data_IF_504593017792
#
_entry.id   IF_504593017792
#
_cell.length_a   1.000
_cell.length_b   1.000
_cell.length_c   1.000
_cell.angle_alpha   90.00
_cell.angle_beta   90.00
_cell.angle_gamma   90.00
#
_symmetry.space_group_name_H-M   'P 1'
#
loop_
_entity.id
_entity.type
_entity.pdbx_description
1 polymer ?
#
# COMPACT_ATOMS: atom_id res chain seq x y z
N UNK A 1 9.18 -23.40 -8.31
CA UNK A 1 9.76 -22.65 -8.81
C UNK A 1 10.03 -21.32 -8.12
N UNK A 2 11.92 -20.92 -8.63
CA UNK A 2 12.14 -19.83 -7.55
C UNK A 2 12.04 -18.76 -8.27
N UNK A 3 11.97 -17.86 -7.38
CA UNK A 3 11.88 -16.53 -7.97
C UNK A 3 13.07 -15.27 -6.87
N UNK A 4 13.50 -14.30 -7.50
CA UNK A 4 14.36 -13.47 -6.80
C UNK A 4 15.78 -14.07 -7.15
N UNK A 5 16.46 -13.57 -6.33
CA UNK A 5 18.13 -13.69 -6.95
C UNK A 5 19.81 -13.84 -5.29
N UNK A 6 20.37 -13.91 -5.35
CA UNK A 6 20.91 -13.78 -4.37
C UNK A 6 20.89 -14.38 -2.95
N UNK A 7 21.07 -13.74 -2.13
CA UNK A 7 20.47 -14.09 -0.39
C UNK A 7 18.24 -13.95 -0.92
N UNK A 8 18.08 -13.48 -1.76
CA UNK A 8 16.42 -12.92 -1.59
C UNK A 8 15.72 -13.58 -2.90
N UNK A 9 15.77 -15.27 -2.27
CA UNK A 9 15.62 -16.44 -3.04
C UNK A 9 14.06 -16.74 -2.67
N UNK A 10 13.16 -17.20 -3.30
CA UNK A 10 11.78 -17.36 -2.51
C UNK A 10 10.79 -18.29 -3.66
N UNK A 11 10.06 -18.79 -3.32
CA UNK A 11 9.23 -20.28 -3.09
C UNK A 11 7.85 -20.22 -2.75
N UNK A 12 6.90 -19.51 -3.61
CA UNK A 12 5.75 -19.42 -3.95
C UNK A 12 4.73 -20.46 -2.82
N UNK A 13 4.37 -20.25 -2.10
CA UNK A 13 3.76 -20.74 -1.16
C UNK A 13 1.80 -20.91 -2.18
N UNK A 14 1.72 -21.97 -2.89
CA UNK A 14 0.23 -21.75 -3.69
C UNK A 14 -0.75 -21.99 -2.70
N UNK A 15 -1.72 -21.31 -3.01
CA UNK A 15 -3.54 -20.96 -2.06
C UNK A 15 -2.80 -20.82 -0.71
N UNK A 16 -1.78 -20.04 -0.70
CA UNK A 16 -1.43 -19.88 1.05
C UNK A 16 -2.63 -19.81 2.07
N UNK A 17 -3.64 -18.81 1.54
CA UNK A 17 -4.64 -18.11 2.94
C UNK A 17 -5.75 -19.54 2.37
N UNK A 18 -6.24 -19.57 3.53
CA UNK A 18 -7.17 -20.82 3.76
C UNK A 18 -8.08 -20.19 3.97
N UNK A 19 -9.16 -19.72 2.91
CA UNK A 19 -9.69 -18.94 2.45
C UNK A 19 -11.37 -19.65 3.50
N UNK A 20 -12.12 -19.62 4.62
CA UNK A 20 -13.38 -20.15 5.12
C UNK A 20 -14.76 -20.16 3.89
N UNK A 21 -15.16 -20.72 4.13
CA UNK A 21 -16.45 -20.84 3.32
C UNK A 21 -17.51 -19.36 3.90
N UNK A 22 -17.93 -18.19 2.95
CA UNK A 22 -18.44 -17.50 2.92
C UNK A 22 -17.26 -16.42 2.76
N UNK A 23 -15.63 -16.35 2.63
CA UNK A 23 -14.76 -15.26 2.23
C UNK A 23 -14.89 -15.46 0.98
N UNK A 24 -14.27 -13.94 0.45
CA UNK A 24 -13.69 -13.93 -0.84
C UNK A 24 -12.76 -12.88 -0.89
N UNK A 25 -12.00 -12.90 -1.18
CA UNK A 25 -11.39 -12.07 -2.27
C UNK A 25 -11.36 -11.34 -3.30
N UNK A 26 -11.73 -10.14 -3.35
CA UNK A 26 -12.05 -9.28 -4.69
C UNK A 26 -10.57 -8.73 -5.47
N UNK A 27 -10.36 -7.94 -4.53
CA UNK A 27 -8.86 -6.75 -4.29
C UNK A 27 -8.46 -6.64 -3.21
N UNK A 28 -6.95 -6.77 -3.24
CA UNK A 28 -6.37 -6.56 -1.78
C UNK A 28 -6.26 -5.16 -2.09
N UNK A 29 -6.02 -4.32 -1.60
CA UNK A 29 -5.82 -3.49 -1.79
C UNK A 29 -4.47 -2.54 -0.90
N UNK A 30 -4.51 -3.44 0.26
CA UNK A 30 -3.34 -3.34 1.68
C UNK A 30 -3.51 -4.70 1.99
N UNK A 31 -2.01 -4.63 3.19
CA UNK A 31 -1.82 -5.65 3.45
C UNK A 31 -0.54 -5.02 5.02
N UNK A 32 -0.96 -5.46 6.23
CA UNK A 32 -0.60 -5.34 7.36
C UNK A 32 0.17 -6.69 7.79
N UNK A 33 1.29 -6.36 8.80
CA UNK A 33 2.15 -7.72 9.56
C UNK A 33 1.71 -7.25 10.86
N UNK A 34 1.30 -7.90 11.55
CA UNK A 34 1.86 -7.65 13.11
C UNK A 34 3.36 -7.69 13.93
N UNK A 35 3.03 -7.98 15.39
CA UNK A 35 4.74 -8.78 16.03
C UNK A 35 4.24 -10.28 15.90
N UNK A 36 3.60 -10.90 15.76
CA UNK A 36 3.15 -12.16 15.68
C UNK A 36 2.76 -12.61 14.02
N UNK A 37 3.69 -12.40 13.25
CA UNK A 37 3.61 -12.64 11.92
C UNK A 37 1.89 -12.30 11.47
N UNK A 38 0.81 -11.92 11.72
CA UNK A 38 -0.39 -12.31 11.60
C UNK A 38 -0.26 -11.41 10.58
N UNK A 39 -1.24 -12.00 9.33
CA UNK A 39 -1.15 -10.77 8.44
C UNK A 39 -2.90 -10.80 8.01
N UNK A 40 -2.77 -9.29 8.26
CA UNK A 40 -4.15 -8.28 7.77
C UNK A 40 -4.16 -8.23 6.26
N UNK A 41 -5.26 -8.66 5.58
CA UNK A 41 -5.40 -8.26 4.33
C UNK A 41 -6.95 -7.59 3.84
N UNK A 42 -6.29 -6.27 4.26
CA UNK A 42 -7.55 -5.45 3.74
C UNK A 42 -7.70 -5.41 1.74
N UNK A 43 -8.93 -5.76 1.36
CA UNK A 43 -9.46 -6.12 0.53
C UNK A 43 -11.37 -5.40 0.12
N UNK A 44 -11.44 -5.86 -0.75
CA UNK A 44 -12.76 -5.13 -1.30
C UNK A 44 -14.21 -6.35 -1.23
N UNK A 45 -13.80 -6.85 -0.68
CA UNK A 45 -15.21 -7.86 -0.51
C UNK A 45 -15.92 -7.15 1.38
N UNK A 46 -17.23 -8.21 1.55
CA UNK A 46 -18.15 -8.04 2.53
C UNK A 46 -17.32 -7.34 4.17
N UNK A 47 -16.48 -8.29 4.12
CA UNK A 47 -15.35 -8.27 5.54
C UNK A 47 -14.01 -7.78 4.99
N UNK A 48 -14.28 -6.16 4.69
CA UNK A 48 -12.70 -6.08 4.22
C UNK A 48 -11.44 -6.52 4.72
N UNK A 49 -11.94 -6.41 6.26
CA UNK A 49 -9.72 -6.68 7.05
C UNK A 49 -10.65 -7.83 7.42
N UNK A 50 -9.57 -9.58 6.46
CA UNK A 50 -9.35 -10.44 7.00
C UNK A 50 -8.21 -10.79 7.31
N UNK A 51 -7.45 -11.34 8.95
CA UNK A 51 -6.85 -11.55 9.31
C UNK A 51 -6.54 -13.09 9.17
N UNK A 52 -4.95 -13.32 8.99
CA UNK A 52 -4.06 -14.92 9.13
C UNK A 52 -3.52 -14.98 10.04
N UNK A 53 -3.30 -16.57 10.23
CA UNK A 53 -1.66 -16.69 10.65
C UNK A 53 -0.82 -16.49 9.70
N UNK A 54 0.59 -16.69 9.83
CA UNK A 54 1.48 -16.94 8.86
C UNK A 54 1.69 -18.11 8.13
N UNK A 55 0.49 -19.48 8.59
CA UNK A 55 0.33 -20.39 7.87
C UNK A 55 -0.95 -20.69 7.05
N UNK A 56 -1.12 -19.27 7.16
CA UNK A 56 -2.76 -18.99 6.09
C UNK A 56 -4.09 -19.31 6.73
N UNK A 57 -4.30 -19.56 8.13
CA UNK A 57 -5.26 -19.94 8.70
C UNK A 57 -5.92 -18.56 9.22
N UNK A 58 -6.98 -18.96 8.71
CA UNK A 58 -8.04 -17.74 8.89
C UNK A 58 -8.21 -17.93 10.85
N UNK A 59 -7.85 -16.26 10.97
CA UNK A 59 -8.48 -15.75 12.61
C UNK A 59 -9.52 -15.03 13.03
N UNK A 60 -9.73 -14.24 11.80
CA UNK A 60 -10.86 -13.28 11.93
C UNK A 60 -11.02 -12.24 10.76
N UNK A 61 -12.66 -11.70 10.39
CA UNK A 61 -12.84 -10.90 9.81
C UNK A 61 -13.35 -9.92 10.31
N UNK A 62 -13.40 -8.63 9.97
CA UNK A 62 -13.94 -7.38 10.30
C UNK A 62 -14.18 -5.93 9.15
N UNK A 63 -14.71 -5.25 9.83
CA UNK A 63 -14.98 -3.86 8.97
C UNK A 63 -16.26 -3.86 8.04
N UNK A 64 -16.82 -4.62 8.18
CA UNK A 64 -18.26 -4.83 7.16
C UNK A 64 -19.39 -3.55 7.41
N UNK A 65 -19.30 -2.56 6.50
CA UNK A 65 -20.58 -1.52 6.44
C UNK A 65 -19.61 -0.09 6.82
N UNK A 66 -18.28 -0.30 6.92
CA UNK A 66 -17.24 0.90 7.44
C UNK A 66 -16.78 1.77 6.19
N UNK A 67 -16.06 0.68 4.99
CA UNK A 67 -15.63 0.93 4.24
C UNK A 67 -16.29 1.47 2.71
N UNK A 68 -16.19 2.66 2.18
CA UNK A 68 -16.48 3.09 0.41
C UNK A 68 -15.65 2.24 -0.57
N UNK A 69 -14.25 2.30 -0.06
CA UNK A 69 -13.19 1.07 -1.25
C UNK A 69 -12.23 1.92 -0.21
N UNK A 70 -11.96 0.48 0.36
CA UNK A 70 -10.54 -0.06 1.13
C UNK A 70 -9.39 -0.13 -0.05
N UNK A 71 -8.44 0.54 0.67
CA UNK A 71 -7.09 1.16 0.17
C UNK A 71 -5.87 0.14 0.56
N UNK A 72 -5.16 1.04 1.93
CA UNK A 72 -3.89 0.67 2.66
C UNK A 72 -4.10 0.61 3.73
N UNK A 73 -3.40 -0.69 3.63
CA UNK A 73 -3.46 -1.13 5.64
C UNK A 73 -2.07 -1.29 5.94
N UNK A 74 -2.07 -0.54 7.28
CA UNK A 74 -0.47 -0.43 7.67
C UNK A 74 -1.18 -0.80 9.64
N UNK A 75 0.32 -1.66 9.84
CA UNK A 75 0.25 -1.84 11.38
C UNK A 75 1.17 -0.41 12.19
N UNK A 76 0.57 -0.15 12.74
CA UNK A 76 1.41 0.91 13.54
C UNK A 76 2.51 0.03 14.91
N UNK A 77 3.44 0.76 15.25
CA UNK A 77 4.22 0.01 16.72
C UNK A 77 3.48 -0.18 18.15
N UNK A 78 2.17 0.78 17.95
CA UNK A 78 1.53 0.04 19.34
C UNK A 78 0.60 -1.10 19.00
N UNK A 79 0.60 -1.71 17.93
CA UNK A 79 -0.11 -2.96 17.18
C UNK A 79 -1.71 -2.23 16.57
N UNK A 80 -2.19 -1.09 16.57
CA UNK A 80 -3.00 -0.38 16.08
C UNK A 80 -3.15 -0.37 14.21
N UNK A 81 -4.58 -0.89 13.71
CA UNK A 81 -4.49 -1.04 12.56
C UNK A 81 -4.61 0.51 11.52
N UNK A 82 -4.39 1.08 11.03
CA UNK A 82 -4.33 1.66 9.72
C UNK A 82 -4.90 1.64 8.67
N UNK A 83 -6.27 2.23 8.54
CA UNK A 83 -6.21 1.39 6.96
C UNK A 83 -7.18 3.12 6.14
N UNK A 84 -6.55 2.71 5.29
CA UNK A 84 -7.51 4.09 4.25
C UNK A 84 -8.63 3.98 3.25
N UNK A 85 -9.75 5.02 3.33
CA UNK A 85 -10.86 4.44 2.54
C UNK A 85 -10.93 5.72 1.32
N UNK A 86 -10.50 5.42 0.12
CA UNK A 86 -10.25 6.43 -0.78
C UNK A 86 -11.93 6.63 -1.26
N UNK A 87 -12.61 5.65 -1.24
CA UNK A 87 -13.85 5.93 -1.28
C UNK A 87 -14.82 6.85 -0.46
N UNK A 88 -14.24 6.92 0.47
CA UNK A 88 -15.32 7.80 1.66
C UNK A 88 -14.46 8.78 2.18
N UNK A 89 -13.39 8.88 1.59
CA UNK A 89 -11.80 10.36 1.82
C UNK A 89 -11.43 10.53 3.44
N UNK A 90 -11.19 8.99 3.71
CA UNK A 90 -10.59 8.87 4.98
C UNK A 90 -9.47 8.11 5.31
N UNK A 91 -8.93 8.42 6.93
CA UNK A 91 -8.22 7.15 7.32
C UNK A 91 -8.60 7.58 8.86
N UNK A 92 -8.47 5.69 9.06
CA UNK A 92 -9.24 5.22 10.32
C UNK A 92 -7.77 4.43 10.75
N UNK A 93 -8.14 4.73 12.14
CA UNK A 93 -7.54 3.77 12.91
C UNK A 93 -7.97 2.62 13.93
N UNK A 94 -8.08 1.71 14.03
CA UNK A 94 -8.50 0.62 14.95
C UNK A 94 -7.87 0.08 15.67
N UNK A 95 -8.30 -0.92 16.49
CA UNK A 95 -7.96 -1.84 17.48
C UNK A 95 -7.90 -3.28 16.15
N UNK A 96 -6.96 -4.43 16.84
CA UNK A 96 -6.55 -5.29 16.39
C UNK A 96 -7.62 -6.22 15.86
N UNK A 97 -8.79 -5.98 16.33
CA UNK A 97 -9.98 -6.44 16.80
C UNK A 97 -11.46 -6.26 16.34
N UNK A 98 -10.63 -4.99 15.65
CA UNK A 98 -11.61 -3.68 14.46
C UNK A 98 -12.31 -2.69 15.33
N UNK A 99 -12.60 -2.39 16.53
CA UNK A 99 -13.22 -0.88 17.22
C UNK A 99 -12.42 0.12 16.88
N UNK A 100 -13.03 1.07 16.23
CA UNK A 100 -12.73 2.14 15.56
C UNK A 100 -12.05 2.86 16.77
N UNK A 101 -10.89 3.65 16.71
CA UNK A 101 -10.08 4.58 17.82
C UNK A 101 -10.04 6.02 17.35
N UNK A 102 -9.89 6.47 16.22
CA UNK A 102 -9.35 7.49 15.10
C UNK A 102 -10.24 7.71 13.93
N UNK A 103 -10.54 8.69 13.74
CA UNK A 103 -10.73 8.54 11.92
C UNK A 103 -10.32 10.10 11.97
N UNK A 104 -9.57 10.16 10.72
CA UNK A 104 -9.22 11.21 10.40
C UNK A 104 -9.75 11.94 8.75
N UNK A 105 -10.10 12.72 8.54
CA UNK A 105 -11.25 13.51 7.37
C UNK A 105 -12.72 13.57 7.63
N UNK A 106 -13.23 13.79 7.07
CA UNK A 106 -14.91 14.19 7.02
C UNK A 106 -15.13 12.82 5.83
N UNK A 107 -16.29 12.11 5.84
CA UNK A 107 -16.51 10.87 5.00
C UNK A 107 -17.38 11.46 4.15
N UNK A 108 -17.47 11.74 3.15
CA UNK A 108 -18.41 11.80 1.98
C UNK A 108 -17.74 13.19 1.42
N UNK A 109 -16.86 13.71 2.01
CA UNK A 109 -16.45 15.19 1.89
C UNK A 109 -14.76 15.43 1.32
N UNK A 110 -14.64 15.27 -0.16
CA UNK A 110 -13.42 15.83 -0.92
C UNK A 110 -12.98 16.63 -0.59
N UNK A 111 -11.48 17.04 -0.41
CA UNK A 111 -10.97 18.64 -0.96
C UNK A 111 -11.01 18.47 -2.34
N UNK A 112 -11.60 20.48 -2.35
CA UNK A 112 -11.13 20.80 -3.93
C UNK A 112 -10.12 21.03 -4.66
N UNK A 113 -9.46 19.79 -5.04
CA UNK A 113 -8.11 19.78 -5.76
C UNK A 113 -8.62 20.20 -7.37
N UNK A 114 -10.04 19.96 -7.97
CA UNK A 114 -10.20 20.16 -9.13
C UNK A 114 -10.25 18.90 -10.01
N UNK A 115 -9.91 17.60 -8.80
CA UNK A 115 -9.79 16.32 -9.43
C UNK A 115 -11.65 15.71 -10.42
N UNK A 116 -11.98 15.70 -11.91
CA UNK A 116 -12.35 14.79 -11.71
C UNK A 116 -12.61 13.25 -12.02
N UNK A 117 -13.35 12.81 -11.93
CA UNK A 117 -13.15 11.35 -12.36
C UNK A 117 -13.62 10.71 -13.41
N UNK A 118 -13.06 10.32 -14.39
CA UNK A 118 -12.87 9.96 -15.72
C UNK A 118 -12.55 7.99 -15.61
N UNK A 119 -13.18 7.59 -16.96
CA UNK A 119 -12.74 6.51 -17.01
C UNK A 119 -11.25 5.57 -16.66
N UNK A 120 -10.12 6.77 -17.13
CA UNK A 120 -9.00 6.09 -16.66
C UNK A 120 -8.14 6.74 -15.73
N UNK A 121 -7.27 6.10 -15.19
CA UNK A 121 -7.30 6.51 -13.64
C UNK A 121 -5.54 8.47 -14.37
N UNK A 122 -5.09 7.56 -15.01
CA UNK A 122 -4.32 8.42 -15.57
C UNK A 122 -5.23 10.10 -16.09
N UNK A 123 -6.51 9.60 -16.79
CA UNK A 123 -6.55 11.13 -16.99
C UNK A 123 -7.74 11.88 -16.06
N UNK A 124 -7.84 11.16 -14.92
CA UNK A 124 -8.69 11.36 -13.77
C UNK A 124 -7.65 12.14 -12.48
N UNK A 125 -6.13 12.00 -12.60
CA UNK A 125 -5.52 12.14 -12.10
C UNK A 125 -4.68 13.65 -12.76
N UNK A 126 -4.71 13.34 -14.14
CA UNK A 126 -4.30 14.83 -14.63
C UNK A 126 -5.41 16.06 -14.44
N UNK A 127 -6.47 16.09 -14.26
CA UNK A 127 -7.69 17.19 -13.96
C UNK A 127 -6.91 17.42 -12.47
N UNK A 128 -6.18 16.85 -11.71
CA UNK A 128 -6.18 18.01 -10.57
C UNK A 128 -5.36 19.06 -11.00
N UNK A 129 -5.82 20.03 -10.55
CA UNK A 129 -4.72 21.50 -10.95
C UNK A 129 -4.34 22.32 -9.46
N UNK A 130 -4.28 21.62 -8.53
CA UNK A 130 -4.01 22.39 -7.24
C UNK A 130 -3.79 21.03 -6.17
N UNK A 131 -2.81 21.15 -4.92
CA UNK A 131 -3.38 20.29 -3.74
C UNK A 131 -4.18 20.76 -2.85
N UNK A 132 -4.92 20.11 -2.13
CA UNK A 132 -5.42 20.43 -0.92
C UNK A 132 -5.54 20.22 0.38
N UNK A 133 -6.37 20.77 1.14
CA UNK A 133 -6.56 19.80 2.42
C UNK A 133 -7.20 18.82 2.58
N UNK A 134 -6.93 17.50 4.02
CA UNK A 134 -6.91 16.61 3.89
C UNK A 134 -8.62 16.38 4.17
N UNK A 135 -9.32 15.36 2.80
CA UNK A 135 -8.36 14.43 2.16
C UNK A 135 -9.41 14.40 0.79
N UNK A 136 -8.84 13.79 -0.34
CA UNK A 136 -9.36 13.71 -1.71
C UNK A 136 -9.25 12.35 -1.91
N UNK A 137 -9.62 10.94 -1.64
CA UNK A 137 -9.05 9.84 -1.94
C UNK A 137 -7.66 9.03 -1.46
N UNK A 138 -7.21 9.33 -0.31
CA UNK A 138 -6.57 9.01 0.39
C UNK A 138 -5.72 7.25 0.36
N UNK A 139 -4.70 7.15 -0.37
CA UNK A 139 -3.28 6.17 -0.45
C UNK A 139 -2.88 5.00 0.31
N UNK A 140 -2.33 5.39 1.13
CA UNK A 140 -1.43 4.90 1.75
C UNK A 140 -1.06 5.54 3.16
N UNK A 141 -1.06 4.82 4.41
CA UNK A 141 -0.34 5.68 5.36
C UNK A 141 0.67 5.14 6.40
N UNK A 142 1.62 5.52 7.05
CA UNK A 142 2.64 5.47 8.16
C UNK A 142 2.37 6.15 9.13
N UNK A 143 3.21 5.56 10.28
CA UNK A 143 3.48 6.30 11.63
C UNK A 143 4.73 5.87 12.50
N UNK A 144 5.34 7.09 12.71
CA UNK A 144 6.55 7.26 13.22
C UNK A 144 6.51 6.59 14.87
N UNK A 145 7.43 6.43 15.80
CA UNK A 145 7.31 5.88 17.02
C UNK A 145 6.66 7.23 18.07
N UNK A 146 6.85 8.45 17.45
CA UNK A 146 6.33 9.56 18.15
C UNK A 146 4.54 9.51 18.11
N UNK A 147 4.02 8.08 16.99
CA UNK A 147 2.63 8.67 16.88
C UNK A 147 2.14 9.47 15.67
N UNK A 148 3.17 10.44 15.13
CA UNK A 148 2.86 11.37 13.64
C UNK A 148 2.37 10.29 12.65
N UNK A 149 1.35 10.41 12.42
CA UNK A 149 0.52 9.90 11.10
C UNK A 149 0.98 10.59 9.98
N UNK A 150 1.35 10.10 8.93
CA UNK A 150 1.81 10.20 7.77
C UNK A 150 0.47 9.68 6.75
N UNK A 151 0.25 10.44 5.72
CA UNK A 151 -0.77 10.09 4.97
C UNK A 151 -0.26 10.15 3.30
N UNK A 152 0.04 9.30 2.37
CA UNK A 152 -0.22 9.63 0.69
C UNK A 152 -1.52 9.79 0.65
N UNK A 153 -1.69 10.83 -0.32
CA UNK A 153 -3.45 11.91 -0.59
C UNK A 153 -3.17 11.78 -2.20
N UNK A 154 -3.34 10.16 -3.21
CA UNK A 154 -3.25 10.39 -4.55
C UNK A 154 -4.34 10.33 -5.52
N UNK A 155 -5.50 9.76 -5.50
CA UNK A 155 -6.26 9.43 -6.50
C UNK A 155 -7.01 10.80 -6.89
N UNK A 156 -7.59 11.46 -5.99
CA UNK A 156 -7.95 13.04 -5.94
C UNK A 156 -7.05 14.08 -5.67
N UNK A 157 -5.79 13.68 -4.90
CA UNK A 157 -4.85 14.74 -4.55
C UNK A 157 -3.88 14.78 -4.85
N UNK A 158 -2.50 15.36 -4.89
CA UNK A 158 -1.54 15.24 -4.97
C UNK A 158 -0.31 15.32 -3.89
N UNK A 159 -1.02 15.01 -2.53
CA UNK A 159 0.12 15.78 -1.41
C UNK A 159 0.01 14.03 -0.41
N UNK A 160 1.49 14.95 0.17
CA UNK A 160 1.35 14.13 1.36
C UNK A 160 1.08 14.83 2.69
N UNK A 161 0.36 14.47 3.89
CA UNK A 161 -0.04 15.23 5.40
C UNK A 161 0.62 14.76 6.05
N UNK A 162 0.76 14.98 7.57
CA UNK A 162 1.59 14.82 8.51
C UNK A 162 0.26 14.98 10.03
N UNK A 163 0.08 14.37 10.33
CA UNK A 163 -0.72 14.62 11.63
C UNK A 163 -0.69 14.17 12.81
N UNK A 164 -0.63 14.88 13.67
CA UNK A 164 0.06 14.19 15.56
C UNK A 164 -0.94 12.91 15.89
N UNK A 165 -0.48 12.30 16.89
CA UNK A 165 -1.31 11.59 17.17
C UNK A 165 -2.77 11.42 17.26
N UNK A 166 -3.26 12.38 17.88
CA UNK A 166 -4.77 13.07 18.73
C UNK A 166 -5.81 13.68 17.22
N UNK A 167 -4.82 13.66 15.37
CA UNK A 167 -5.07 13.48 14.63
C UNK A 167 -5.78 15.41 14.00
N UNK A 168 -4.77 15.88 14.53
CA UNK A 168 -4.77 17.06 14.42
C UNK A 168 -3.51 17.70 13.22
N UNK A 169 -4.02 18.19 11.73
CA UNK A 169 -2.86 18.80 10.79
C UNK A 169 -2.00 19.42 11.64
N UNK A 170 -1.01 18.79 11.06
CA UNK A 170 0.55 19.48 11.06
C UNK A 170 1.10 20.13 10.25
N UNK A 171 1.58 19.60 8.98
CA UNK A 171 1.87 19.29 7.62
C UNK A 171 0.90 19.02 6.39
N UNK A 172 1.14 19.23 5.31
CA UNK A 172 1.02 19.08 4.06
C UNK A 172 2.20 19.80 3.25
N UNK A 173 2.63 18.55 2.05
CA UNK A 173 3.47 19.42 0.70
C UNK A 173 3.20 18.34 -0.27
N UNK A 174 3.35 18.93 -1.41
CA UNK A 174 3.73 18.40 -2.51
C UNK A 174 2.33 18.81 -3.58
N UNK A 175 2.46 19.09 -4.34
CA UNK A 175 1.53 19.49 -5.76
C UNK A 175 1.58 18.51 -7.00
N UNK A 176 0.36 18.37 -7.60
CA UNK A 176 0.66 18.06 -9.02
C UNK A 176 1.64 18.35 -10.15
N UNK A 177 2.36 17.30 -10.37
CA UNK A 177 3.40 17.51 -11.51
C UNK A 177 4.30 16.19 -11.24
N UNK A 178 5.39 16.44 -12.06
CA UNK A 178 6.60 15.55 -12.87
C UNK A 178 7.42 16.06 -12.16
N UNK A 179 7.95 17.21 -11.44
CA UNK A 179 9.54 18.17 -11.19
C UNK A 179 9.63 17.81 -9.36
N UNK A 180 10.57 17.45 -9.23
CA UNK A 180 10.97 17.01 -7.93
C UNK A 180 9.87 17.82 -7.11
N UNK A 181 9.52 16.86 -5.88
CA UNK A 181 8.77 17.18 -4.70
C UNK A 181 6.84 17.39 -5.15
N UNK A 182 7.29 16.97 -6.45
CA UNK A 182 5.70 17.33 -6.85
C UNK A 182 5.18 15.91 -7.10
N UNK A 183 3.92 15.46 -7.43
CA UNK A 183 3.54 14.42 -7.61
C UNK A 183 2.43 13.70 -8.27
N UNK A 184 2.26 12.76 -8.89
CA UNK A 184 1.17 11.94 -9.98
C UNK A 184 0.83 10.86 -9.60
N UNK A 185 -0.54 11.08 -8.49
CA UNK A 185 -0.84 10.02 -7.64
C UNK A 185 0.06 8.92 -6.75
N UNK A 186 0.63 10.17 -5.66
CA UNK A 186 1.37 9.78 -4.18
C UNK A 186 0.67 8.35 -3.71
N UNK A 187 0.95 6.80 -4.00
CA UNK A 187 0.38 5.69 -3.57
C UNK A 187 0.52 5.43 -2.70
N UNK A 188 1.77 5.19 -2.01
CA UNK A 188 1.77 4.70 -0.79
C UNK A 188 3.23 5.05 -0.13
N UNK A 189 3.23 5.54 1.08
CA UNK A 189 4.01 6.11 2.08
C UNK A 189 4.38 4.93 3.25
N UNK A 190 6.01 4.91 3.40
CA UNK A 190 6.53 4.32 4.26
C UNK A 190 7.58 4.73 5.14
N UNK A 191 7.75 4.71 6.28
CA UNK A 191 9.05 5.21 7.00
C UNK A 191 10.16 4.03 7.15
N UNK A 192 11.55 4.64 6.69
CA UNK A 192 12.45 3.50 7.24
C UNK A 192 13.15 3.68 7.95
N UNK A 193 14.09 3.00 8.57
CA UNK A 193 14.85 2.87 9.62
C UNK A 193 15.72 4.15 9.67
N UNK A 194 16.09 4.80 8.70
CA UNK A 194 16.66 6.11 8.86
C UNK A 194 15.91 7.34 9.17
N UNK A 195 14.67 6.98 9.60
CA UNK A 195 13.52 8.42 9.48
C UNK A 195 13.10 9.20 8.31
N UNK A 196 13.43 8.58 7.10
CA UNK A 196 13.14 9.14 5.69
C UNK A 196 12.08 8.35 5.24
N UNK A 197 11.02 9.03 5.17
CA UNK A 197 9.30 9.05 4.18
C UNK A 197 10.24 8.86 2.76
N UNK A 198 9.05 7.29 2.36
CA UNK A 198 9.38 6.91 1.02
C UNK A 198 8.01 6.86 0.42
N UNK A 199 7.54 7.67 -0.34
CA UNK A 199 6.75 7.95 -1.14
C UNK A 199 6.84 7.42 -2.15
N UNK A 200 5.62 6.50 -2.96
CA UNK A 200 5.52 5.59 -4.49
C UNK A 200 4.81 6.88 -5.11
N UNK A 201 5.27 7.50 -5.98
CA UNK A 201 4.75 8.61 -6.77
C UNK A 201 4.30 7.76 -8.47
N UNK A 202 3.37 6.68 -8.46
CA UNK A 202 3.22 5.93 -9.30
C UNK A 202 2.93 6.41 -10.66
N UNK A 203 2.60 7.59 -10.96
CA UNK A 203 2.41 7.92 -12.86
C UNK A 203 3.24 8.64 -13.18
N UNK A 204 4.05 8.79 -11.92
CA UNK A 204 6.14 9.45 -12.46
C UNK A 204 6.90 8.19 -12.17
N UNK A 205 6.63 6.80 -11.85
CA UNK A 205 7.47 6.12 -11.83
C UNK A 205 8.54 6.21 -11.36
N UNK A 206 8.24 6.32 -9.96
CA UNK A 206 9.79 7.23 -8.83
C UNK A 206 9.26 6.87 -7.97
N UNK A 207 10.30 6.67 -6.60
CA UNK A 207 10.32 6.64 -5.50
C UNK A 207 11.00 8.48 -5.03
N UNK A 208 10.24 8.84 -4.34
CA UNK A 208 10.62 10.46 -3.47
C UNK A 208 10.66 9.92 -2.35
N UNK A 209 12.23 10.14 -1.82
CA UNK A 209 12.25 10.37 -0.31
C UNK A 209 12.32 11.56 0.58
N UNK A 210 11.77 11.68 1.41
CA UNK A 210 11.64 13.24 2.42
C UNK A 210 12.07 12.89 3.83
N UNK A 211 12.12 13.91 4.59
CA UNK A 211 12.37 14.14 5.56
C UNK A 211 10.78 13.79 6.30
N UNK A 212 10.94 13.82 7.70
CA UNK A 212 9.79 14.11 8.40
C UNK A 212 8.67 15.81 8.68
N UNK A 213 9.83 16.61 8.20
CA UNK A 213 9.30 18.16 7.75
C UNK A 213 8.88 18.38 6.18
N UNK A 214 9.24 17.61 5.53
CA UNK A 214 8.52 17.13 4.23
C UNK A 214 9.53 17.64 3.22
N UNK A 215 10.96 18.08 3.30
CA UNK A 215 12.09 18.48 2.79
C UNK A 215 12.45 17.03 1.52
N UNK A 216 12.34 17.29 0.12
CA UNK A 216 13.02 16.35 -0.54
C UNK A 216 14.37 15.68 -0.33
N UNK A 217 15.15 15.08 -0.05
CA UNK A 217 16.09 14.18 0.10
C UNK A 217 16.65 13.66 -1.20
N UNK A 218 15.41 12.44 -1.57
CA UNK A 218 16.23 12.16 -2.82
C UNK A 218 15.52 11.11 -3.81
N UNK A 219 15.52 10.64 -4.89
CA UNK A 219 14.59 10.34 -5.85
C UNK A 219 15.43 8.82 -6.68
N UNK A 220 14.59 7.90 -6.50
CA UNK A 220 15.06 6.35 -6.97
C UNK A 220 14.22 6.07 -7.93
N UNK A 221 14.77 5.87 -9.50
CA UNK A 221 13.94 5.58 -10.70
C UNK A 221 13.81 4.81 -11.26
N UNK A 222 14.31 3.43 -10.18
CA UNK A 222 14.43 1.91 -11.16
C UNK A 222 13.30 1.52 -10.67
N UNK A 223 11.71 1.76 -10.54
CA UNK A 223 10.80 1.47 -10.85
C UNK A 223 9.80 1.90 -12.03
N UNK A 224 8.74 1.36 -12.09
CA UNK A 224 7.31 1.03 -13.20
C UNK A 224 6.35 1.04 -12.50
N UNK A 225 5.69 2.61 -12.53
CA UNK A 225 3.99 2.32 -11.55
C UNK A 225 4.54 1.91 -10.27
N UNK A 226 5.08 2.05 -9.08
CA UNK A 226 4.98 1.75 -7.82
C UNK A 226 3.61 1.53 -7.35
N UNK A 227 3.39 1.10 -6.72
CA UNK A 227 2.15 0.48 -6.09
C UNK A 227 2.42 0.47 -4.47
N UNK A 228 2.49 -0.62 -3.94
CA UNK A 228 2.59 -0.70 -2.42
C UNK A 228 4.66 -0.39 -2.04
N UNK A 229 4.37 -0.20 -0.64
CA UNK A 229 5.48 -0.29 -0.47
C UNK A 229 5.83 -0.94 1.59
N UNK A 230 7.03 -1.74 1.56
CA UNK A 230 7.46 -2.33 3.07
C UNK A 230 8.54 -1.56 2.92
N UNK A 231 8.82 -1.57 4.40
CA UNK A 231 10.73 -1.54 4.33
C UNK A 231 10.72 -2.59 5.79
N UNK A 232 11.83 -3.84 5.79
CA UNK A 232 12.19 -4.64 6.62
C UNK A 232 12.68 -3.84 7.66
N UNK A 233 13.22 -5.30 8.55
CA UNK A 233 14.02 -4.71 9.39
C UNK A 233 15.21 -4.71 9.73
N UNK A 234 15.91 -4.75 8.31
CA UNK A 234 17.22 -4.43 7.49
C UNK A 234 17.53 -3.50 6.99
N UNK A 235 15.81 -2.91 6.46
CA UNK A 235 15.70 -1.01 5.85
C UNK A 235 16.04 -1.78 4.57
N UNK A 236 15.93 -3.22 3.96
CA UNK A 236 15.25 -3.36 2.85
C UNK A 236 13.90 -2.77 2.16
N UNK A 237 13.69 -2.16 1.17
CA UNK A 237 12.50 -1.98 0.28
C UNK A 237 11.73 -2.58 -0.64
N UNK A 238 10.68 -2.90 -0.08
CA UNK A 238 10.07 -3.94 -1.10
C UNK A 238 9.21 -2.72 -1.90
N UNK A 239 9.10 -3.26 -3.12
CA UNK A 239 7.83 -2.02 -4.39
C UNK A 239 7.38 -3.60 -5.03
N UNK A 240 5.85 -3.46 -4.67
CA UNK A 240 4.68 -3.51 -5.71
C UNK A 240 4.88 -2.83 -6.29
N UNK A 241 4.68 -3.37 -8.53
CA UNK A 241 4.71 -2.53 -9.24
C UNK A 241 3.70 -2.99 -10.09
N UNK A 242 2.87 -1.93 -10.58
CA UNK A 242 1.45 -2.54 -11.42
C UNK A 242 1.43 -3.24 -12.96
N UNK A 243 3.33 -2.59 -13.05
CA UNK A 243 3.87 -3.40 -14.35
C UNK A 243 4.22 -4.84 -14.06
N UNK A 244 3.33 -5.35 -13.19
CA UNK A 244 3.46 -6.94 -12.86
C UNK A 244 4.32 -7.53 -12.35
N UNK A 245 5.31 -6.80 -11.44
CA UNK A 245 6.72 -7.25 -10.98
C UNK A 245 6.75 -6.48 -9.46
N UNK A 246 7.36 -7.38 -8.62
CA UNK A 246 8.07 -6.92 -7.09
C UNK A 246 9.45 -7.04 -7.03
N UNK A 247 10.09 -5.25 -6.92
CA UNK A 247 11.24 -4.97 -6.46
C UNK A 247 11.79 -5.24 -4.77
N UNK A 248 12.88 -5.16 -4.83
CA UNK A 248 13.74 -4.86 -3.56
C UNK A 248 15.11 -3.89 -3.82
N UNK A 249 14.83 -3.28 -3.13
CA UNK A 249 16.19 -2.16 -3.42
C UNK A 249 16.83 -2.19 -1.43
N UNK A 250 18.24 -2.30 -1.46
CA UNK A 250 19.07 -2.16 0.04
C UNK A 250 18.18 -0.57 0.02
N UNK A 251 19.04 -0.39 1.30
CA UNK A 251 18.39 0.90 2.01
C UNK A 251 18.62 2.49 1.22
N UNK A 252 20.23 2.14 0.64
CA UNK A 252 20.65 2.64 -0.20
C UNK A 252 20.61 3.35 -1.81
N UNK A 253 19.13 2.53 -2.31
CA UNK A 253 18.36 2.64 -3.33
C UNK A 253 19.31 2.00 -4.16
N UNK A 254 19.78 0.89 -4.25
CA UNK A 254 20.24 -0.22 -4.92
C UNK A 254 19.56 -0.99 -5.20
N UNK A 255 19.10 -1.59 -6.47
CA UNK A 255 18.29 -3.02 -6.91
C UNK A 255 19.13 -4.15 -6.40
N UNK A 256 18.37 -4.93 -5.22
CA UNK A 256 18.85 -6.53 -4.71
C UNK A 256 18.99 -7.34 -6.03
N UNK A 257 16.91 -7.44 -5.91
CA UNK A 257 16.34 -8.17 -6.67
C UNK A 257 15.30 -7.81 -7.50
N UNK A 258 14.35 -8.96 -8.34
CA UNK A 258 13.37 -8.49 -8.82
C UNK A 258 12.56 -9.76 -9.42
N UNK A 259 11.32 -9.69 -9.14
CA UNK A 259 10.44 -11.08 -9.71
C UNK A 259 9.43 -10.75 -10.26
N UNK A 260 8.56 -11.38 -11.10
CA UNK A 260 7.67 -10.84 -11.93
C UNK A 260 8.04 -10.93 -13.41
N UNK A 261 6.87 -10.78 -14.50
CA UNK A 261 7.22 -10.54 -16.07
C UNK A 261 6.19 -9.35 -16.65
N UNK A 262 6.99 -8.36 -16.62
CA UNK A 262 6.38 -7.21 -17.32
C UNK A 262 5.67 -7.28 -18.59
N UNK A 263 5.71 -8.29 -18.96
CA UNK A 263 5.03 -8.95 -20.13
C UNK A 263 3.44 -8.80 -20.29
N UNK A 264 3.04 -8.27 -21.37
CA UNK A 264 1.30 -8.33 -21.24
C UNK A 264 0.73 -9.95 -21.29
N UNK A 265 1.47 -10.96 -21.44
CA UNK A 265 1.03 -12.58 -21.66
C UNK A 265 0.51 -12.90 -20.33
N UNK A 266 -1.17 -13.38 -20.66
CA UNK A 266 -1.92 -13.67 -19.58
C UNK A 266 -2.51 -14.78 -18.33
N UNK A 267 -2.51 -15.76 -19.72
CA UNK A 267 -3.18 -16.61 -18.67
C UNK A 267 -2.93 -17.93 -17.67
N UNK A 268 -1.03 -17.32 -17.52
CA UNK A 268 -0.48 -17.89 -16.33
C UNK A 268 0.50 -17.02 -15.63
N UNK A 269 0.65 -15.93 -15.77
CA UNK A 269 0.84 -15.02 -15.47
C UNK A 269 0.85 -14.66 -13.77
N UNK A 270 2.13 -14.87 -13.43
CA UNK A 270 2.60 -14.60 -11.65
C UNK A 270 1.84 -13.86 -10.94
N UNK A 271 1.43 -12.36 -11.88
CA UNK A 271 0.98 -11.22 -11.21
C UNK A 271 -0.24 -11.01 -12.59
N UNK A 272 -1.05 -9.89 -11.96
CA UNK A 272 -1.97 -9.81 -12.89
C UNK A 272 -2.40 -8.12 -12.60
N UNK A 273 -1.65 -7.60 -11.42
CA UNK A 273 -1.67 -6.13 -10.58
C UNK A 273 -1.59 -5.98 -9.40
N UNK A 274 -0.25 -6.37 -9.11
CA UNK A 274 0.80 -6.21 -7.83
C UNK A 274 0.58 -4.73 -7.12
N UNK A 275 -0.50 -4.73 -5.76
CA UNK A 275 -0.70 -3.31 -5.28
C UNK A 275 -0.05 -3.30 -3.88
N UNK A 276 -0.03 -4.45 -3.05
CA UNK A 276 0.22 -4.28 -1.87
C UNK A 276 1.19 -5.45 -1.59
N UNK A 277 2.58 -5.05 -0.87
CA UNK A 277 3.49 -6.10 -0.46
C UNK A 277 3.38 -5.70 0.85
N UNK A 278 4.10 -6.99 1.81
CA UNK A 278 4.06 -6.71 3.40
C UNK A 278 5.19 -8.09 3.10
N UNK A 279 6.48 -7.59 4.15
CA UNK A 279 7.14 -8.84 4.91
C UNK A 279 6.97 -9.37 6.47
N UNK A 280 6.90 -10.61 6.76
CA UNK A 280 7.01 -11.41 7.81
C UNK A 280 8.12 -11.48 8.09
N UNK A 281 8.66 -11.47 10.26
CA UNK A 281 10.02 -11.44 10.54
C UNK A 281 11.01 -12.45 9.93
N UNK A 282 10.63 -13.77 9.30
CA UNK A 282 11.08 -14.69 8.89
C UNK A 282 11.36 -14.31 7.27
N UNK A 283 11.13 -13.09 6.98
CA UNK A 283 11.84 -12.29 5.48
C UNK A 283 10.42 -13.21 4.15
N UNK A 284 9.23 -13.71 4.68
CA UNK A 284 8.43 -14.32 3.37
C UNK A 284 7.68 -12.88 2.68
N UNK A 285 7.42 -12.93 1.87
CA UNK A 285 6.74 -11.69 1.05
C UNK A 285 5.70 -12.05 0.75
N UNK A 286 4.22 -11.19 1.04
CA UNK A 286 3.14 -11.24 1.04
C UNK A 286 2.37 -10.30 -0.29
N UNK A 287 2.19 -10.78 -1.11
CA UNK A 287 1.90 -9.46 -2.04
C UNK A 287 0.36 -9.75 -2.83
N UNK A 288 -0.26 -8.82 -2.63
CA UNK A 288 -1.73 -8.45 -2.52
C UNK A 288 -2.02 -7.81 -3.98
N UNK A 289 -2.80 -7.99 -4.80
CA UNK A 289 -3.14 -8.14 -6.00
C UNK A 289 -4.85 -7.07 -6.33
N UNK A 290 -4.67 -6.20 -7.10
CA UNK A 290 -6.43 -5.83 -7.93
C UNK A 290 -6.98 -6.55 -8.92
N UNK A 291 -6.28 -7.39 -9.34
CA UNK A 291 -6.22 -8.49 -10.51
C UNK A 291 -8.01 -8.37 -11.19
N UNK A 292 -8.86 -7.94 -10.40
CA UNK A 292 -10.68 -7.37 -10.84
C UNK A 292 -10.70 -6.34 -11.17
N UNK A 293 -9.85 -5.37 -10.66
CA UNK A 293 -10.04 -4.05 -11.13
C UNK A 293 -9.50 -3.55 -12.13
N UNK A 294 -7.66 -4.28 -12.48
CA UNK A 294 -6.67 -3.68 -13.24
C UNK A 294 -6.82 -4.71 -14.37
N UNK A 295 -7.12 -6.08 -14.06
CA UNK A 295 -6.67 -7.10 -15.48
C UNK A 295 -8.75 -7.87 -15.88
N UNK A 296 -9.90 -7.53 -15.00
CA UNK A 296 -11.12 -7.77 -14.77
C UNK A 296 -11.07 -9.58 -14.74
N UNK A 297 -9.77 -9.85 -13.94
CA UNK A 297 -9.70 -11.21 -13.55
C UNK A 297 -9.72 -11.83 -11.89
N UNK A 298 -10.47 -12.87 -11.93
CA UNK A 298 -10.94 -12.89 -10.22
C UNK A 298 -9.74 -14.08 -10.42
N UNK A 299 -8.86 -14.11 -9.25
CA UNK A 299 -7.69 -14.76 -8.93
C UNK A 299 -7.95 -15.68 -7.32
N UNK A 300 -9.55 -15.70 -7.47
CA UNK A 300 -9.83 -16.39 -5.70
C UNK A 300 -9.15 -16.14 -4.64
N UNK A 301 -8.45 -17.45 -3.94
CA UNK A 301 -7.04 -17.10 -3.04
C UNK A 301 -6.21 -17.18 -3.36
N UNK A 302 -5.74 -16.75 -4.96
CA UNK A 302 -4.76 -16.20 -5.22
C UNK A 302 -4.29 -14.80 -5.31
N UNK A 303 -6.07 -14.18 -5.28
CA UNK A 303 -5.68 -12.41 -5.16
C UNK A 303 -4.32 -12.06 -3.88
N UNK A 304 -3.98 -13.27 -2.56
CA UNK A 304 -2.93 -12.60 -2.32
C UNK A 304 -2.13 -13.86 -2.59
N UNK A 305 -0.35 -13.42 -2.40
CA UNK A 305 0.28 -14.85 -3.05
C UNK A 305 1.32 -14.77 -1.51
N UNK A 306 2.01 -15.91 -1.29
CA UNK A 306 3.25 -15.83 0.03
C UNK A 306 4.22 -16.48 -0.89
N UNK A 307 5.26 -15.95 -1.13
CA UNK A 307 6.29 -16.27 -1.28
C UNK A 307 7.54 -16.57 -0.06
N UNK A 308 7.95 -17.74 0.31
CA UNK A 308 8.66 -18.16 1.27
C UNK A 308 10.00 -17.97 0.97
N UNK A 309 10.67 -17.41 2.20
CA UNK A 309 12.26 -17.03 1.83
C UNK A 309 13.12 -18.51 2.36
N UNK A 310 13.87 -18.75 0.71
CA UNK A 310 14.59 -19.73 0.75
C UNK A 310 16.03 -19.44 1.91
N UNK A 311 16.14 -20.25 2.50
CA UNK A 311 17.12 -19.83 3.51
C UNK A 311 18.69 -20.77 3.42
#
# INVERSE_FOLDING_TARGET
>A
MRYGQGDFQYELIDEWAKVPQGWSFIDVGGIGIDTEDNVYVLNRSESPVKVFTPDGEPLRGWGTSFFGRAHGCRIAPDGSVFCTDDGNHVVAKFTPQGDLLLQLGERGKPSNTGYTRTWEVWQSTSTIVRGGPPFNRPTGVTVNTDGDIFVSDGYGNSRVHRFGSGGELKASWGEPGGEPGRFRLPHDIVLDSRGRLIVADRENSRLQLFDQEGNLLEIWHDVIRPTGLFVDTAGYVYVSELCLRVSVFDPDGHLVTRWGNPSPVRDDALFLGPHAVAVDSRGNVYVGEVSRTYAGTDKGARTIQKFARIR
#
